data_IF_357615519102
#
_entry.id   IF_357615519102
#
_cell.length_a   1.000
_cell.length_b   1.000
_cell.length_c   1.000
_cell.angle_alpha   90.00
_cell.angle_beta   90.00
_cell.angle_gamma   90.00
#
_symmetry.space_group_name_H-M   'P 1'
#
loop_
_entity.id
_entity.type
_entity.pdbx_description
1 polymer ?
#
# COMPACT_ATOMS: atom_id res chain seq x y z
N UNK A 1 -11.36 3.14 -10.21
CA UNK A 1 -11.95 4.58 -10.28
C UNK A 1 -10.75 5.57 -9.92
N UNK A 2 -10.77 6.50 -10.60
CA UNK A 2 -9.33 7.23 -10.29
C UNK A 2 -9.47 8.77 -9.22
N UNK A 3 -8.00 8.40 -8.73
CA UNK A 3 -8.40 9.22 -7.65
C UNK A 3 -7.89 10.60 -7.93
N UNK A 4 -9.04 11.69 -8.43
CA UNK A 4 -8.97 12.86 -8.13
C UNK A 4 -8.13 13.82 -7.36
N UNK A 5 -8.27 13.92 -6.41
CA UNK A 5 -8.08 14.28 -4.91
C UNK A 5 -6.08 13.79 -5.54
N UNK A 6 -5.64 12.99 -5.22
CA UNK A 6 -4.52 12.78 -5.46
C UNK A 6 -3.77 13.12 -6.97
N UNK A 7 -3.85 13.16 -7.48
CA UNK A 7 -3.05 14.53 -8.61
C UNK A 7 -3.10 15.65 -8.52
N UNK A 8 -4.32 16.32 -7.82
CA UNK A 8 -4.52 17.62 -7.45
C UNK A 8 -3.52 18.13 -6.39
N UNK A 9 -3.46 16.95 -5.47
CA UNK A 9 -2.45 17.19 -3.99
C UNK A 9 -1.44 17.15 -4.38
N UNK A 10 -0.82 16.02 -5.07
CA UNK A 10 0.66 16.07 -5.48
C UNK A 10 1.17 16.79 -6.23
N UNK A 11 0.76 17.38 -7.24
CA UNK A 11 0.51 18.62 -8.49
C UNK A 11 1.07 19.73 -7.74
N UNK A 12 -0.22 20.37 -6.94
CA UNK A 12 0.12 21.37 -5.83
C UNK A 12 1.55 20.94 -5.12
N UNK A 13 1.24 20.07 -4.40
CA UNK A 13 3.19 19.44 -2.97
C UNK A 13 3.90 20.08 -4.52
N UNK A 14 4.00 19.56 -5.42
CA UNK A 14 5.54 19.72 -6.58
C UNK A 14 5.60 21.36 -6.77
N UNK A 15 4.52 22.05 -6.92
CA UNK A 15 4.99 22.98 -7.28
C UNK A 15 5.19 23.77 -5.99
N UNK A 16 4.61 23.77 -4.87
CA UNK A 16 5.46 24.33 -3.50
C UNK A 16 6.99 23.81 -3.43
N UNK A 17 7.42 23.03 -3.67
CA UNK A 17 8.61 22.17 -3.35
C UNK A 17 9.59 22.79 -4.10
N UNK A 18 9.14 22.94 -5.71
CA UNK A 18 10.22 23.25 -6.65
C UNK A 18 9.92 25.22 -6.42
N UNK A 19 9.53 25.67 -6.02
CA UNK A 19 9.76 26.85 -5.46
C UNK A 19 10.10 27.33 -4.61
N UNK A 20 10.47 26.30 -3.38
CA UNK A 20 11.49 26.77 -1.92
C UNK A 20 12.80 25.91 -2.14
N UNK A 21 13.17 25.76 -3.67
CA UNK A 21 14.45 25.03 -3.89
C UNK A 21 14.38 23.53 -3.53
N UNK A 22 13.55 23.09 -2.51
CA UNK A 22 13.77 21.38 -2.49
C UNK A 22 13.35 20.26 -3.77
N UNK A 23 14.58 20.58 -4.59
CA UNK A 23 14.30 19.74 -5.88
C UNK A 23 14.29 17.80 -5.53
N UNK A 24 14.55 17.70 -4.52
CA UNK A 24 14.94 16.23 -4.17
C UNK A 24 12.90 15.75 -3.51
N UNK A 25 12.86 16.43 -3.13
CA UNK A 25 11.14 16.02 -2.76
C UNK A 25 10.38 16.46 -3.37
N UNK A 26 10.59 17.55 -4.77
CA UNK A 26 9.68 17.76 -5.62
C UNK A 26 9.78 16.30 -6.21
N UNK A 27 11.31 15.73 -6.80
CA UNK A 27 11.48 15.09 -7.69
C UNK A 27 10.95 13.17 -6.99
N UNK A 28 10.99 13.18 -6.10
CA UNK A 28 9.63 12.07 -5.38
C UNK A 28 8.54 11.98 -5.78
N UNK A 29 8.02 13.41 -5.17
CA UNK A 29 6.42 13.64 -5.50
C UNK A 29 5.88 13.25 -7.07
N UNK A 30 7.17 14.18 -8.12
CA UNK A 30 6.54 14.03 -9.86
C UNK A 30 6.76 12.69 -9.89
N UNK A 31 7.57 11.87 -9.54
CA UNK A 31 7.53 10.44 -9.71
C UNK A 31 6.83 9.73 -9.17
N UNK A 32 6.11 10.10 -8.26
CA UNK A 32 5.12 9.11 -7.75
C UNK A 32 3.41 9.40 -8.21
N UNK A 33 3.38 10.86 -9.38
CA UNK A 33 2.12 10.87 -9.81
C UNK A 33 2.57 10.35 -11.26
N UNK A 34 3.73 10.61 -11.50
CA UNK A 34 3.86 9.91 -12.93
C UNK A 34 3.72 8.28 -13.12
N UNK A 35 4.25 7.65 -11.80
CA UNK A 35 3.84 6.01 -11.27
C UNK A 35 2.46 5.95 -10.97
N UNK A 36 1.51 6.67 -10.61
CA UNK A 36 -0.10 6.44 -10.90
C UNK A 36 -0.31 6.72 -11.67
N UNK A 37 0.09 7.48 -12.72
CA UNK A 37 -1.04 7.97 -14.51
C UNK A 37 -0.15 6.83 -14.88
N UNK A 38 0.61 5.96 -15.18
CA UNK A 38 1.19 4.65 -15.69
C UNK A 38 0.58 3.65 -15.33
N UNK A 39 -0.31 3.74 -13.74
CA UNK A 39 -1.00 2.95 -13.33
C UNK A 39 -2.52 2.76 -13.73
N UNK A 40 -3.06 4.12 -13.89
CA UNK A 40 -4.47 4.39 -14.21
C UNK A 40 -4.47 4.14 -15.42
N UNK A 41 -3.99 4.45 -16.55
CA UNK A 41 -3.56 4.45 -18.12
C UNK A 41 -3.55 2.53 -18.18
N UNK A 42 -3.07 2.04 -17.82
CA UNK A 42 -3.10 0.36 -17.79
C UNK A 42 -4.16 0.30 -17.52
N UNK A 43 -5.11 0.49 -15.95
CA UNK A 43 -6.29 0.13 -15.70
C UNK A 43 -7.42 0.36 -16.82
N UNK A 44 -7.62 1.24 -17.15
CA UNK A 44 -8.11 2.28 -18.10
C UNK A 44 -8.32 1.40 -19.64
N UNK A 45 -7.26 0.99 -20.04
CA UNK A 45 -7.26 0.55 -20.84
C UNK A 45 -6.96 -1.51 -21.25
N UNK A 46 -6.86 -1.89 -19.97
CA UNK A 46 -6.56 -3.38 -20.16
C UNK A 46 -7.43 -4.10 -19.06
N UNK A 47 -8.12 -3.49 -17.76
CA UNK A 47 -9.28 -3.74 -16.63
C UNK A 47 -10.52 -2.75 -16.98
N UNK A 48 -10.95 -2.15 -16.90
CA UNK A 48 -11.91 -1.64 -16.73
C UNK A 48 -13.20 -1.76 -17.95
N UNK A 49 -13.92 -1.98 -17.68
CA UNK A 49 -15.18 -2.17 -18.92
C UNK A 49 -15.74 -1.01 -18.90
N UNK A 50 -16.67 -0.61 -20.20
CA UNK A 50 -17.37 0.44 -21.08
C UNK A 50 -18.27 0.84 -20.14
N UNK A 51 -18.45 0.50 -18.69
CA UNK A 51 -19.69 0.86 -17.88
C UNK A 51 -18.72 1.70 -16.66
N UNK A 52 -17.69 1.59 -16.68
CA UNK A 52 -16.55 2.07 -15.36
C UNK A 52 -15.75 2.99 -16.23
N UNK A 53 -15.24 3.60 -17.05
CA UNK A 53 -14.75 4.16 -18.00
C UNK A 53 -15.54 5.54 -18.28
N UNK A 54 -15.49 6.65 -17.08
CA UNK A 54 -15.96 7.89 -17.25
C UNK A 54 -15.12 8.94 -17.77
N UNK A 55 -15.90 9.92 -18.60
CA UNK A 55 -15.42 11.36 -19.87
C UNK A 55 -14.06 11.75 -19.02
N UNK A 56 -15.11 12.18 -18.03
CA UNK A 56 -14.05 13.16 -16.86
C UNK A 56 -12.87 12.08 -16.18
N UNK A 57 -12.57 10.97 -16.56
CA UNK A 57 -11.65 10.53 -15.88
C UNK A 57 -10.70 9.89 -16.91
N UNK A 58 -10.94 9.84 -17.85
CA UNK A 58 -9.99 10.23 -19.12
C UNK A 58 -9.58 11.38 -19.56
N UNK A 59 -10.48 12.53 -19.89
CA UNK A 59 -9.90 13.49 -19.68
C UNK A 59 -8.93 14.24 -18.35
N UNK A 60 -8.92 14.22 -16.86
CA UNK A 60 -8.20 14.05 -16.47
C UNK A 60 -6.80 14.13 -16.38
N UNK A 61 -6.38 11.77 -16.76
CA UNK A 61 -5.42 11.63 -17.08
C UNK A 61 -4.71 11.96 -18.49
N UNK A 62 -5.62 12.73 -19.45
CA UNK A 62 -4.91 13.09 -20.45
C UNK A 62 -4.20 14.96 -19.97
N UNK A 63 -5.09 15.80 -19.27
CA UNK A 63 -4.63 16.79 -18.66
C UNK A 63 -3.68 16.85 -18.16
N UNK A 64 -3.10 15.45 -17.07
CA UNK A 64 -2.15 15.05 -16.18
C UNK A 64 -0.93 14.70 -16.92
N UNK A 65 -1.11 14.13 -18.41
CA UNK A 65 -0.22 13.60 -19.09
C UNK A 65 0.66 14.76 -19.97
N UNK A 66 -0.41 15.95 -20.26
CA UNK A 66 0.50 16.64 -20.61
C UNK A 66 0.87 17.93 -19.51
N UNK A 67 0.21 18.14 -18.02
CA UNK A 67 1.37 18.70 -18.02
C UNK A 67 2.88 18.17 -17.31
N UNK A 68 2.82 16.86 -16.68
CA UNK A 68 3.37 15.57 -16.57
C UNK A 68 4.97 15.85 -18.04
N UNK A 69 4.25 16.02 -19.16
CA UNK A 69 5.41 16.28 -20.20
C UNK A 69 6.27 17.98 -20.26
N UNK A 70 4.88 19.01 -19.98
CA UNK A 70 5.70 20.03 -20.05
C UNK A 70 6.72 20.16 -18.94
N UNK A 71 6.27 19.64 -17.69
CA UNK A 71 7.31 19.43 -16.62
C UNK A 71 8.57 18.57 -16.92
N UNK A 72 8.54 17.49 -17.70
CA UNK A 72 9.76 16.93 -18.16
C UNK A 72 10.75 17.85 -19.38
N UNK A 73 9.77 18.37 -20.11
CA UNK A 73 10.76 19.33 -21.14
C UNK A 73 11.55 20.69 -20.35
N UNK A 74 10.95 20.91 -18.64
CA UNK A 74 11.08 22.10 -18.17
C UNK A 74 12.09 21.39 -16.97
N UNK A 75 12.27 20.53 -16.74
CA UNK A 75 13.02 19.64 -15.81
C UNK A 75 14.10 19.19 -15.67
N UNK A 76 13.77 17.93 -17.05
CA UNK A 76 14.43 17.05 -17.46
C UNK A 76 14.46 15.96 -16.55
N UNK A 77 13.63 15.14 -16.33
CA UNK A 77 13.12 13.81 -15.13
C UNK A 77 13.34 12.90 -15.98
N UNK A 78 13.31 12.80 -17.47
CA UNK A 78 13.41 11.54 -18.02
C UNK A 78 12.48 9.89 -17.51
N UNK A 79 11.37 10.79 -17.44
CA UNK A 79 10.26 9.44 -17.32
C UNK A 79 10.05 8.58 -18.20
N UNK A 80 10.03 9.10 -19.12
CA UNK A 80 10.52 8.19 -20.44
C UNK A 80 11.12 6.76 -20.29
N UNK A 81 12.68 7.25 -20.08
CA UNK A 81 13.56 6.74 -19.58
C UNK A 81 13.19 5.79 -18.35
N UNK A 82 13.11 6.36 -17.24
CA UNK A 82 12.69 5.76 -15.86
C UNK A 82 11.18 4.42 -16.17
N UNK A 83 10.56 4.69 -16.89
CA UNK A 83 9.60 4.01 -17.52
C UNK A 83 10.02 2.61 -18.11
N UNK A 84 11.09 3.19 -18.98
CA UNK A 84 11.62 1.57 -19.75
C UNK A 84 12.56 0.99 -19.09
N UNK A 85 13.21 1.59 -17.64
CA UNK A 85 14.21 0.81 -16.72
C UNK A 85 13.39 0.09 -16.23
N UNK A 86 12.15 0.30 -15.55
CA UNK A 86 11.21 -0.14 -14.52
C UNK A 86 10.43 -1.21 -15.28
N UNK A 87 9.86 -1.46 -16.42
CA UNK A 87 9.69 -2.09 -17.15
C UNK A 87 10.54 -3.77 -17.13
N UNK A 88 11.80 -3.03 -18.26
CA UNK A 88 12.68 -3.87 -17.91
C UNK A 88 13.30 -4.99 -16.49
N UNK A 89 13.24 -4.39 -15.50
CA UNK A 89 13.40 -4.86 -14.26
C UNK A 89 12.11 -6.28 -14.05
N UNK A 90 11.05 -5.50 -13.93
CA UNK A 90 10.05 -6.45 -14.05
C UNK A 90 10.01 -7.13 -15.03
N UNK A 91 10.45 -7.67 -16.51
CA UNK A 91 10.73 -8.86 -17.12
C UNK A 91 11.60 -9.49 -16.44
N UNK A 92 12.77 -8.74 -16.00
CA UNK A 92 14.01 -9.56 -15.22
C UNK A 92 13.36 -10.19 -14.05
N UNK A 93 12.42 -10.06 -12.96
CA UNK A 93 12.03 -11.00 -12.30
C UNK A 93 11.12 -11.76 -12.67
N UNK A 94 9.98 -11.16 -13.87
CA UNK A 94 9.64 -12.90 -14.10
C UNK A 94 10.31 -13.79 -14.78
N UNK A 95 10.87 -13.18 -15.29
CA UNK A 95 12.07 -14.64 -16.44
C UNK A 95 12.67 -15.05 -15.03
N UNK A 96 13.45 -14.63 -13.93
CA UNK A 96 13.84 -15.30 -13.17
C UNK A 96 12.71 -16.44 -12.26
N UNK A 97 11.39 -16.32 -12.07
CA UNK A 97 10.78 -17.23 -11.36
C UNK A 97 10.61 -18.28 -12.12
N UNK A 98 10.87 -18.46 -13.64
CA UNK A 98 10.77 -19.57 -14.76
C UNK A 98 11.76 -20.33 -14.80
N UNK A 99 11.26 -21.57 -14.44
CA UNK A 99 12.43 -22.69 -14.79
C UNK A 99 11.70 -23.97 -14.68
N UNK A 100 11.83 -24.27 -16.09
CA UNK A 100 12.30 -25.41 -16.84
C UNK A 100 12.05 -25.46 -18.52
N UNK A 101 12.62 -25.86 -19.54
CA UNK A 101 12.50 -24.97 -20.84
C UNK A 101 12.49 -25.83 -22.13
N UNK A 102 11.43 -25.05 -23.17
CA UNK A 102 11.01 -25.61 -24.28
C UNK A 102 10.72 -24.53 -24.93
N UNK A 103 11.68 -23.24 -25.77
CA UNK A 103 11.99 -22.81 -26.91
C UNK A 103 12.85 -22.37 -27.35
N UNK A 104 14.05 -22.29 -28.10
CA UNK A 104 14.58 -21.15 -28.12
C UNK A 104 14.72 -20.54 -30.06
N UNK A 105 14.56 -19.06 -29.75
CA UNK A 105 14.60 -18.10 -30.61
C UNK A 105 15.17 -16.68 -29.92
N UNK A 106 16.72 -16.25 -29.39
CA UNK A 106 17.79 -16.03 -30.24
C UNK A 106 17.89 -14.56 -30.88
N UNK A 107 18.90 -14.31 -30.68
CA UNK A 107 19.14 -12.73 -30.49
C UNK A 107 18.38 -11.51 -31.05
N UNK A 108 18.89 -10.21 -30.92
CA UNK A 108 20.43 -9.59 -30.17
C UNK A 108 20.44 -8.78 -29.66
N UNK A 109 21.45 -7.65 -28.78
CA UNK A 109 21.84 -6.54 -28.97
C UNK A 109 22.69 -6.23 -27.49
N UNK A 110 23.94 -6.35 -27.09
CA UNK A 110 24.62 -6.10 -27.12
C UNK A 110 24.85 -5.91 -25.27
N UNK A 111 25.61 -6.33 -24.40
CA UNK A 111 25.99 -6.02 -23.07
C UNK A 111 27.14 -4.72 -22.92
N UNK A 112 26.13 -3.76 -21.77
CA UNK A 112 26.83 -2.78 -21.14
C UNK A 112 26.95 -2.99 -19.51
N UNK A 113 28.55 -3.66 -19.56
CA UNK A 113 28.79 -3.85 -17.90
C UNK A 113 28.79 -2.60 -16.98
N UNK A 114 28.40 -2.18 -16.12
CA UNK A 114 28.90 -0.97 -15.47
C UNK A 114 28.67 -1.38 -13.81
N UNK A 115 30.10 -1.55 -13.68
CA UNK A 115 30.31 -1.48 -12.23
C UNK A 115 30.21 -0.03 -11.46
N UNK A 116 29.90 -0.02 -10.48
CA UNK A 116 30.07 0.95 -9.14
C UNK A 116 29.13 0.41 -7.92
N UNK A 117 29.10 0.62 -6.74
CA UNK A 117 30.15 1.28 -5.85
C UNK A 117 29.72 2.62 -5.75
N UNK A 118 29.25 3.18 -4.99
CA UNK A 118 29.21 3.02 -3.67
C UNK A 118 27.99 2.98 -2.65
N UNK A 119 28.03 2.67 -1.78
CA UNK A 119 26.52 2.28 -0.56
C UNK A 119 26.50 2.91 0.51
N UNK A 120 26.25 4.76 0.72
CA UNK A 120 26.28 5.46 1.64
C UNK A 120 25.09 5.13 2.10
N UNK A 121 25.21 4.90 3.62
CA UNK A 121 23.86 4.93 4.69
C UNK A 121 24.32 6.08 5.56
N UNK A 122 23.12 6.59 5.31
CA UNK A 122 23.12 8.18 6.30
C UNK A 122 21.74 8.20 7.49
N UNK A 123 21.86 8.94 8.10
CA UNK A 123 21.03 8.20 9.36
C UNK A 123 20.38 9.35 9.46
N UNK A 124 18.76 9.59 10.27
CA UNK A 124 18.59 10.50 11.18
C UNK A 124 18.27 11.74 11.02
N UNK A 125 17.62 12.69 10.59
CA UNK A 125 17.26 13.98 11.39
C UNK A 125 15.82 14.19 11.59
N UNK A 126 15.64 14.34 12.66
CA UNK A 126 14.02 14.61 13.46
C UNK A 126 13.98 16.12 13.90
N UNK A 127 13.22 16.72 13.24
CA UNK A 127 12.81 18.17 13.96
C UNK A 127 11.39 18.28 13.83
N UNK A 128 10.86 18.39 14.89
CA UNK A 128 9.58 18.90 15.50
C UNK A 128 8.92 20.37 14.43
N UNK A 129 7.59 20.06 14.22
CA UNK A 129 7.06 21.02 13.70
C UNK A 129 5.68 21.35 14.54
N UNK A 130 5.55 22.60 15.25
CA UNK A 130 4.57 22.81 16.43
C UNK A 130 3.72 23.45 15.32
N UNK A 131 2.66 22.75 14.98
CA UNK A 131 1.51 23.57 14.37
C UNK A 131 0.59 24.21 14.96
N UNK A 132 0.44 25.64 15.33
CA UNK A 132 -0.25 26.43 16.04
C UNK A 132 -1.70 26.69 15.58
N UNK A 133 -2.76 26.92 16.18
CA UNK A 133 -4.00 27.43 16.04
C UNK A 133 -4.41 28.63 15.14
N UNK A 134 -5.13 28.93 14.16
CA UNK A 134 -6.27 29.68 14.31
C UNK A 134 -7.20 29.43 13.24
N UNK A 135 -8.45 28.56 13.53
CA UNK A 135 -9.74 29.55 13.23
C UNK A 135 -10.46 29.70 11.40
N UNK A 136 -10.52 28.79 10.70
CA UNK A 136 -11.74 28.88 9.94
C UNK A 136 -12.73 27.90 9.90
N UNK A 137 -14.32 27.55 10.49
CA UNK A 137 -15.53 27.07 10.36
C UNK A 137 -16.77 27.89 9.61
N UNK A 138 -17.66 27.12 9.37
CA UNK A 138 -19.04 27.87 9.24
C UNK A 138 -19.21 28.64 8.04
N UNK A 139 -19.90 28.63 6.81
CA UNK A 139 -21.79 28.68 6.91
C UNK A 139 -22.17 28.08 5.53
N UNK A 140 -22.87 26.76 6.00
CA UNK A 140 -24.51 25.71 6.55
C UNK A 140 -24.50 24.98 5.09
N UNK A 141 -25.62 24.30 5.43
CA UNK A 141 -26.64 23.67 5.13
C UNK A 141 -26.53 22.10 3.96
N UNK A 142 -27.20 21.17 4.87
CA UNK A 142 -28.27 20.10 4.03
C UNK A 142 -28.20 19.25 2.65
N UNK A 143 -27.81 18.17 2.83
CA UNK A 143 -28.09 17.33 2.05
C UNK A 143 -28.34 16.00 2.69
N UNK A 144 -29.42 15.28 1.97
CA UNK A 144 -30.86 14.61 3.06
C UNK A 144 -29.80 13.40 2.52
N UNK A 145 -29.67 12.53 3.69
CA UNK A 145 -29.45 10.86 3.61
C UNK A 145 -30.63 10.71 2.90
N UNK A 146 -30.31 9.88 1.40
CA UNK A 146 -31.02 8.63 0.75
C UNK A 146 -30.43 7.40 0.68
N UNK A 147 -30.96 6.88 1.45
CA UNK A 147 -29.86 5.15 1.24
C UNK A 147 -29.99 4.18 -0.18
N UNK A 148 -29.16 4.91 -0.73
CA UNK A 148 -28.95 3.53 -1.78
C UNK A 148 -28.34 2.58 -1.65
N UNK A 149 -28.36 2.06 -1.20
CA UNK A 149 -27.95 0.65 -0.99
C UNK A 149 -27.12 -0.11 -2.45
N UNK A 150 -25.76 0.09 -2.12
CA UNK A 150 -25.26 -0.98 -3.22
C UNK A 150 -24.80 -2.18 -3.12
N UNK A 151 -26.36 -2.93 -3.54
CA UNK A 151 -26.61 -4.34 -3.41
C UNK A 151 -25.23 -5.11 -4.41
N UNK A 152 -24.21 -4.51 -4.15
CA UNK A 152 -23.40 -5.22 -5.36
C UNK A 152 -22.16 -5.83 -4.49
N UNK A 153 -22.10 -5.36 -3.28
CA UNK A 153 -21.17 -6.37 -2.08
C UNK A 153 -21.13 -7.49 -2.09
N UNK A 154 -20.45 -7.82 -3.20
CA UNK A 154 -20.15 -9.83 -3.00
C UNK A 154 -19.87 -10.33 -2.22
N UNK A 155 -20.18 -9.85 -0.90
CA UNK A 155 -19.89 -10.35 0.73
C UNK A 155 -21.34 -10.05 1.09
N UNK A 156 -22.65 -9.45 0.86
CA UNK A 156 -23.93 -8.95 1.55
C UNK A 156 -24.34 -10.35 1.65
N UNK A 157 -24.07 -11.65 1.32
CA UNK A 157 -24.84 -12.86 1.10
C UNK A 157 -24.30 -13.51 2.21
N UNK A 158 -23.04 -13.38 2.90
CA UNK A 158 -22.71 -13.94 4.07
C UNK A 158 -23.02 -13.42 5.52
N UNK A 159 -22.72 -14.27 6.37
CA UNK A 159 -23.43 -13.99 7.39
C UNK A 159 -21.72 -13.26 8.41
N UNK A 160 -21.86 -12.42 9.29
CA UNK A 160 -21.05 -11.59 10.36
C UNK A 160 -20.04 -12.79 10.08
N UNK A 161 -20.53 -13.81 11.36
CA UNK A 161 -19.85 -15.50 11.79
C UNK A 161 -19.18 -15.88 10.43
N UNK A 162 -19.17 -15.23 8.98
CA UNK A 162 -19.03 -16.25 7.47
C UNK A 162 -17.32 -15.34 7.72
N UNK A 163 -17.90 -13.85 7.49
CA UNK A 163 -16.39 -13.13 7.13
C UNK A 163 -15.02 -13.31 7.71
N UNK A 164 -15.24 -12.95 9.55
CA UNK A 164 -14.54 -13.11 10.45
C UNK A 164 -13.91 -14.37 10.32
N UNK A 165 -14.49 -15.49 9.82
CA UNK A 165 -13.82 -16.65 9.67
C UNK A 165 -11.87 -16.86 9.16
N UNK A 166 -12.06 -15.52 8.28
CA UNK A 166 -10.67 -15.21 7.73
C UNK A 166 -9.49 -14.32 8.98
N UNK A 167 -10.07 -13.66 9.23
CA UNK A 167 -9.19 -12.93 10.10
C UNK A 167 -9.05 -13.97 11.36
N UNK A 168 -10.08 -14.31 11.82
CA UNK A 168 -9.76 -15.60 13.02
C UNK A 168 -8.32 -16.43 12.51
N UNK A 169 -8.83 -17.05 11.68
CA UNK A 169 -8.28 -18.33 11.40
C UNK A 169 -6.69 -18.19 11.36
N UNK A 170 -6.07 -16.71 10.39
CA UNK A 170 -4.89 -15.99 10.66
C UNK A 170 -3.99 -15.49 11.81
N UNK A 171 -4.80 -14.86 12.25
CA UNK A 171 -4.74 -14.65 14.13
C UNK A 171 -4.38 -15.33 15.07
N UNK A 172 -5.30 -16.85 14.90
CA UNK A 172 -5.10 -18.20 15.98
C UNK A 172 -3.61 -18.74 15.01
N UNK A 173 -3.62 -18.85 13.78
CA UNK A 173 -2.09 -18.70 13.22
C UNK A 173 -0.80 -18.10 13.58
N UNK A 174 -1.01 -16.98 13.59
CA UNK A 174 -0.09 -16.07 14.33
C UNK A 174 0.56 -16.11 15.39
N UNK A 175 -0.68 -16.10 16.53
CA UNK A 175 -0.24 -16.76 17.78
C UNK A 175 1.15 -18.14 18.27
N UNK A 176 0.43 -19.20 17.04
CA UNK A 176 1.36 -20.05 17.40
C UNK A 176 3.17 -19.89 16.79
N UNK A 177 3.03 -18.76 15.88
CA UNK A 177 4.83 -18.81 15.52
C UNK A 177 5.60 -18.16 16.37
N UNK A 178 5.03 -17.17 17.32
CA UNK A 178 6.51 -16.64 18.66
C UNK A 178 5.43 -17.22 19.95
N UNK A 179 6.39 -16.48 20.98
CA UNK A 179 5.68 -16.50 22.23
C UNK A 179 5.13 -15.73 22.68
N UNK A 180 3.73 -15.57 22.23
CA UNK A 180 2.41 -15.21 22.42
C UNK A 180 2.22 -14.87 23.76
N UNK A 181 1.78 -15.42 25.25
CA UNK A 181 1.94 -15.08 26.02
C UNK A 181 2.78 -14.12 26.77
N UNK A 182 4.45 -14.40 26.29
CA UNK A 182 5.88 -13.21 26.58
C UNK A 182 5.25 -12.25 25.89
N UNK A 183 4.95 -11.82 24.51
CA UNK A 183 4.27 -11.04 23.93
C UNK A 183 3.27 -9.82 24.89
N UNK A 184 2.22 -10.73 25.28
CA UNK A 184 1.23 -9.78 25.78
C UNK A 184 1.91 -9.16 27.53
N UNK A 185 3.21 -9.56 27.33
CA UNK A 185 3.96 -8.85 28.91
C UNK A 185 4.23 -7.51 28.15
N UNK A 186 4.43 -7.67 27.18
CA UNK A 186 4.43 -5.70 26.43
C UNK A 186 3.79 -4.92 26.01
N UNK A 187 2.18 -5.30 26.44
CA UNK A 187 0.86 -4.81 26.85
C UNK A 187 0.40 -4.56 28.10
N UNK A 188 1.40 -4.16 28.80
CA UNK A 188 0.62 -4.70 30.61
C UNK A 188 -0.52 -4.02 30.84
N UNK A 189 -1.33 -3.01 30.17
CA UNK A 189 -2.46 -2.08 30.51
C UNK A 189 -3.29 -2.61 29.15
N UNK A 190 -3.45 -3.58 28.11
CA UNK A 190 -4.21 -4.12 27.95
C UNK A 190 -4.70 -5.16 27.82
N UNK A 191 -6.05 -5.81 27.50
CA UNK A 191 -6.09 -7.49 27.09
C UNK A 191 -5.54 -7.68 26.03
N UNK A 192 -6.29 -9.28 25.72
CA UNK A 192 -5.52 -10.08 24.86
C UNK A 192 -6.55 -9.69 23.43
N UNK A 193 -7.47 -8.79 23.70
CA UNK A 193 -8.48 -8.35 22.41
C UNK A 193 -7.72 -7.63 21.46
N UNK A 194 -7.96 -6.36 22.31
CA UNK A 194 -6.38 -5.49 22.04
C UNK A 194 -5.21 -5.79 21.15
N UNK A 195 -4.45 -6.69 21.29
CA UNK A 195 -3.19 -7.23 21.34
C UNK A 195 -3.69 -7.92 20.00
N UNK A 196 -4.55 -8.35 19.84
CA UNK A 196 -5.22 -9.34 18.52
C UNK A 196 -5.27 -8.06 17.37
N UNK A 197 -6.79 -7.46 17.47
CA UNK A 197 -7.09 -6.74 16.72
C UNK A 197 -6.56 -4.91 16.18
N UNK A 198 -5.87 -4.57 17.02
CA UNK A 198 -5.39 -3.44 17.26
C UNK A 198 -3.32 -3.67 17.43
N UNK A 199 -2.96 -4.32 17.35
CA UNK A 199 -1.56 -4.74 16.56
C UNK A 199 -1.26 -6.15 16.25
N UNK A 200 -1.70 -7.06 16.24
CA UNK A 200 -1.41 -8.11 15.41
C UNK A 200 -2.44 -8.34 14.01
N UNK A 201 -3.29 -8.04 14.00
CA UNK A 201 -4.20 -7.59 12.32
C UNK A 201 -3.90 -6.68 11.45
N UNK A 202 -3.56 -5.26 12.30
CA UNK A 202 -3.09 -4.21 11.49
C UNK A 202 -1.58 -4.68 10.79
N UNK A 203 -0.57 -5.01 11.82
CA UNK A 203 0.64 -5.60 11.08
C UNK A 203 0.79 -6.81 9.98
N UNK A 204 -0.25 -8.00 10.39
CA UNK A 204 -0.33 -8.64 8.91
C UNK A 204 -1.10 -7.97 7.75
N UNK A 205 -2.35 -7.13 7.67
CA UNK A 205 -3.03 -6.03 7.11
C UNK A 205 -1.71 -5.78 6.15
N UNK A 206 -1.14 -4.26 7.22
CA UNK A 206 -0.63 -3.63 6.06
C UNK A 206 0.62 -4.04 5.38
N UNK A 207 1.44 -5.34 6.35
CA UNK A 207 2.58 -6.10 5.78
C UNK A 207 1.77 -6.80 4.34
N UNK A 208 0.80 -7.34 4.12
CA UNK A 208 0.00 -7.69 3.01
C UNK A 208 -0.36 -7.08 1.78
N UNK A 209 -0.32 -5.88 2.37
CA UNK A 209 -0.73 -4.61 1.07
C UNK A 209 0.68 -3.94 1.01
N UNK A 210 1.31 -3.99 1.37
CA UNK A 210 2.78 -3.93 1.43
C UNK A 210 3.53 -2.51 1.68
N UNK A 211 2.73 -2.17 3.00
CA UNK A 211 3.01 -0.36 3.56
C UNK A 211 4.07 -0.56 4.63
N UNK A 212 4.80 0.56 5.01
CA UNK A 212 6.50 0.36 5.18
C UNK A 212 5.88 0.23 6.83
N UNK A 213 7.15 -0.16 7.31
CA UNK A 213 6.88 0.09 9.02
C UNK A 213 6.60 1.42 9.70
N UNK A 214 6.73 2.46 9.28
CA UNK A 214 6.51 3.94 9.33
C UNK A 214 4.79 3.83 9.69
N UNK A 215 4.27 3.74 8.18
CA UNK A 215 2.93 4.16 7.76
C UNK A 215 2.18 3.16 8.67
N UNK A 216 2.75 1.73 8.94
CA UNK A 216 1.50 1.19 9.62
C UNK A 216 1.66 1.99 11.52
N UNK A 217 3.12 2.00 11.61
CA UNK A 217 3.13 2.60 13.04
C UNK A 217 2.38 3.20 13.84
N UNK A 218 2.59 4.53 12.20
CA UNK A 218 1.50 5.78 12.17
C UNK A 218 0.31 5.37 12.69
N UNK A 219 -0.34 4.75 11.81
CA UNK A 219 -2.24 4.23 12.12
C UNK A 219 -2.06 3.61 13.47
N UNK A 220 -1.69 2.53 14.29
CA UNK A 220 -1.41 2.14 15.07
C UNK A 220 -1.01 2.87 16.36
N UNK A 221 0.17 4.17 16.45
CA UNK A 221 0.10 5.04 17.56
C UNK A 221 -0.92 6.28 17.35
N UNK A 222 -1.82 6.56 16.66
CA UNK A 222 -2.79 7.35 16.53
C UNK A 222 -4.05 6.64 17.43
N UNK A 223 -4.07 5.49 16.87
CA UNK A 223 -5.25 4.82 17.55
C UNK A 223 -5.19 4.44 18.86
N UNK A 224 -3.83 3.50 18.76
CA UNK A 224 -3.58 3.89 20.54
C UNK A 224 -3.81 5.15 21.54
N UNK A 225 -3.31 6.34 20.42
CA UNK A 225 -3.38 7.51 21.44
C UNK A 225 -4.86 7.87 22.03
N UNK A 226 -5.79 7.67 20.68
CA UNK A 226 -7.48 7.76 21.13
C UNK A 226 -7.87 7.24 22.25
N UNK A 227 -7.21 5.55 22.51
CA UNK A 227 -7.93 5.11 23.56
C UNK A 227 -7.01 5.12 24.46
N UNK A 228 -6.30 6.06 24.60
CA UNK A 228 -4.82 6.28 26.07
C UNK A 228 -4.08 5.23 26.32
N UNK A 229 -3.82 4.28 25.18
CA UNK A 229 -2.14 3.73 25.86
C UNK A 229 -1.37 4.53 24.78
N UNK A 230 -0.10 4.52 25.86
CA UNK A 230 1.07 5.24 25.04
C UNK A 230 2.45 4.25 25.07
N UNK A 231 2.58 4.10 23.71
CA UNK A 231 4.01 3.36 23.22
C UNK A 231 4.98 4.55 22.37
N UNK A 232 6.25 4.30 22.70
CA UNK A 232 7.12 5.17 22.00
C UNK A 232 7.04 4.59 20.44
N UNK A 233 7.04 5.79 19.46
CA UNK A 233 6.96 5.20 18.20
C UNK A 233 8.13 4.46 17.84
N UNK A 234 9.44 4.64 18.57
CA UNK A 234 10.61 4.18 17.86
C UNK A 234 10.63 2.77 18.54
N UNK A 235 9.73 2.38 19.39
CA UNK A 235 9.62 0.80 19.83
C UNK A 235 8.34 0.38 19.60
N UNK A 236 7.49 0.77 19.01
CA UNK A 236 6.46 0.28 18.09
C UNK A 236 6.56 -0.26 16.75
N UNK A 237 7.55 0.68 15.95
CA UNK A 237 8.15 0.34 14.58
C UNK A 237 9.18 -1.16 14.77
N UNK A 238 10.08 -1.18 15.98
CA UNK A 238 10.81 -2.40 16.18
C UNK A 238 9.86 -3.42 16.74
N UNK A 239 8.65 -3.11 17.29
CA UNK A 239 7.57 -4.49 17.62
C UNK A 239 7.84 -4.87 15.67
N UNK A 240 6.68 -3.62 14.83
CA UNK A 240 6.44 -4.40 13.80
C UNK A 240 7.54 -4.74 13.20
N UNK A 241 8.62 -4.35 12.75
CA UNK A 241 9.46 -4.79 12.03
C UNK A 241 10.10 -6.21 12.53
N UNK A 242 10.23 -6.60 13.56
CA UNK A 242 10.33 -8.41 14.26
C UNK A 242 9.13 -9.15 14.09
N UNK A 243 7.95 -8.36 14.20
CA UNK A 243 6.92 -9.30 13.97
C UNK A 243 6.18 -9.50 12.62
N UNK A 244 6.87 -8.42 11.39
CA UNK A 244 6.86 -8.50 10.02
C UNK A 244 7.98 -10.15 9.47
N UNK A 245 8.62 -9.55 10.17
CA UNK A 245 9.80 -10.95 10.05
C UNK A 245 9.51 -12.64 10.75
N UNK A 246 8.50 -12.52 11.70
CA UNK A 246 8.04 -13.76 12.30
C UNK A 246 6.85 -14.11 11.65
N UNK A 247 5.90 -13.44 10.82
CA UNK A 247 4.86 -13.43 10.82
C UNK A 247 4.59 -13.51 9.23
N UNK A 248 5.30 -13.88 8.68
CA UNK A 248 5.50 -13.63 6.84
C UNK A 248 4.92 -14.95 6.18
N UNK A 249 4.99 -15.92 6.60
CA UNK A 249 3.34 -17.07 6.16
C UNK A 249 2.24 -16.68 6.44
N UNK A 250 1.46 -15.75 7.65
CA UNK A 250 0.43 -15.39 7.79
C UNK A 250 0.25 -14.09 6.93
N UNK A 251 1.28 -13.28 6.86
CA UNK A 251 0.63 -12.04 6.03
C UNK A 251 1.08 -12.43 4.58
N UNK A 252 1.52 -13.15 3.97
CA UNK A 252 1.00 -13.86 2.64
C UNK A 252 -0.02 -14.39 2.73
N UNK A 253 -0.44 -15.70 3.71
CA UNK A 253 -1.76 -16.20 3.95
C UNK A 253 -2.89 -15.12 3.76
N UNK A 254 -2.70 -14.18 4.35
CA UNK A 254 -3.64 -12.71 4.63
C UNK A 254 -3.51 -11.77 2.75
N UNK A 255 -2.89 -12.02 2.28
CA UNK A 255 -2.76 -11.47 0.99
C UNK A 255 -3.21 -12.38 -0.04
N UNK A 256 -3.51 -14.03 0.07
CA UNK A 256 -4.04 -15.23 -0.94
C UNK A 256 -5.41 -15.13 -0.37
N UNK A 257 -5.48 -14.66 0.90
CA UNK A 257 -7.14 -14.89 1.16
C UNK A 257 -7.82 -13.64 0.62
N UNK A 258 -7.17 -12.24 0.60
CA UNK A 258 -7.78 -10.71 0.30
C UNK A 258 -8.37 -11.47 -0.92
N UNK A 259 -7.20 -11.59 -1.55
CA UNK A 259 -7.46 -11.88 -3.28
C UNK A 259 -8.14 -12.92 -3.83
N UNK A 260 -8.43 -13.66 -2.71
CA UNK A 260 -9.72 -14.67 -3.45
C UNK A 260 -10.84 -14.53 -2.60
N UNK A 261 -11.15 -13.49 -1.87
CA UNK A 261 -12.04 -12.61 -1.25
C UNK A 261 -12.67 -12.14 -2.37
N UNK A 262 -11.96 -10.64 -2.78
CA UNK A 262 -12.18 -10.28 -4.12
C UNK A 262 -12.81 -10.66 -5.21
N UNK A 263 -12.26 -11.75 -5.45
CA UNK A 263 -12.32 -13.43 -6.59
C UNK A 263 -14.04 -13.55 -6.17
N UNK A 264 -14.65 -13.23 -5.03
CA UNK A 264 -15.59 -13.99 -5.01
C UNK A 264 -16.29 -15.22 -4.52
N UNK A 265 -14.96 -16.17 -3.99
CA UNK A 265 -14.45 -17.15 -3.41
C UNK A 265 -15.14 -16.88 -1.88
N UNK A 266 -16.30 -18.18 -1.50
CA UNK A 266 -16.51 -18.21 -0.43
C UNK A 266 -15.75 -18.41 1.29
N UNK A 267 -15.89 -18.06 2.28
CA UNK A 267 -15.12 -17.84 3.53
C UNK A 267 -13.73 -18.93 3.58
N UNK A 268 -14.99 -19.76 3.82
CA UNK A 268 -14.84 -21.34 4.59
C UNK A 268 -14.00 -21.93 3.04
N UNK A 269 -14.16 -21.76 1.66
CA UNK A 269 -12.73 -22.17 1.03
C UNK A 269 -11.57 -21.79 1.25
N UNK A 270 -11.76 -20.27 1.42
CA UNK A 270 -10.53 -19.27 1.22
C UNK A 270 -9.64 -20.06 2.95
N UNK A 271 -10.55 -20.46 3.68
CA UNK A 271 -10.35 -21.43 5.00
C UNK A 271 -9.37 -22.66 4.62
N UNK A 272 -10.28 -23.03 3.81
CA UNK A 272 -9.54 -24.68 3.27
C UNK A 272 -8.08 -24.18 2.61
N UNK A 273 -8.07 -23.17 1.78
CA UNK A 273 -6.99 -22.62 0.88
C UNK A 273 -5.91 -22.48 2.10
N UNK A 274 -5.78 -21.66 2.66
CA UNK A 274 -4.45 -20.98 3.63
C UNK A 274 -4.45 -22.00 4.62
N UNK A 275 -5.66 -22.85 5.26
CA UNK A 275 -4.92 -23.94 5.92
C UNK A 275 -3.88 -24.94 5.76
N UNK A 276 -3.41 -24.84 4.19
CA UNK A 276 -2.60 -25.37 3.30
C UNK A 276 -1.13 -24.09 3.28
N UNK A 277 -1.17 -23.40 3.36
CA UNK A 277 -0.25 -22.76 3.29
C UNK A 277 0.33 -22.52 5.01
N UNK A 278 -0.46 -22.64 5.92
CA UNK A 278 -0.30 -22.32 7.59
C UNK A 278 0.13 -23.36 7.78
N UNK A 279 0.20 -24.39 7.28
CA UNK A 279 0.32 -25.96 7.85
C UNK A 279 2.18 -26.12 8.56
N UNK A 280 2.50 -26.06 9.50
CA UNK A 280 3.48 -26.61 10.34
C UNK A 280 4.42 -27.49 9.66
#
# INVERSE_FOLDING_TARGET
>A
MIDKNFYLENLSAFDILIEDEDRKEAEKVIFRVFSMLQRDKIWLRDIATEEEIFEEDVELLEEVEEELKELDEKYEFRFDEFYKLVQQEMKKMQSKSNINPADEEIFDGEEDTFEDEDGEKLDDLNEDFEIGDEDFLEEDEDFYDEDEDDDNDALSHLSDEEIDLVPEYILESAKTRFNYPEFLESFPVADEEFVEEQFLFPVIVGKAFGETDIEIAEKMHSNFMMIGYQIEMNDLMKMIEQKGKELGLEILAFKVASDSLHQGAHPTAVVEQISQLLKP
#
